data_IF_354851346385
#
_entry.id   IF_354851346385
#
_cell.length_a   1.000
_cell.length_b   1.000
_cell.length_c   1.000
_cell.angle_alpha   90.00
_cell.angle_beta   90.00
_cell.angle_gamma   90.00
#
_symmetry.space_group_name_H-M   'P 1'
#
loop_
_entity.id
_entity.type
_entity.pdbx_description
1 polymer ?
#
# COMPACT_ATOMS: atom_id res chain seq x y z
N UNK A 1 39.96 -29.11 1.03
CA UNK A 1 39.55 -27.90 0.95
C UNK A 1 37.96 -27.95 1.56
N UNK A 2 37.96 -28.39 3.00
CA UNK A 2 36.46 -28.30 3.61
C UNK A 2 36.91 -26.91 4.75
N UNK A 3 37.77 -26.46 4.68
CA UNK A 3 37.66 -25.30 5.56
C UNK A 3 37.54 -23.56 4.84
N UNK A 4 37.32 -23.68 3.48
CA UNK A 4 36.34 -22.89 2.74
C UNK A 4 34.85 -22.59 3.15
N UNK A 5 34.31 -23.95 2.91
CA UNK A 5 32.70 -24.60 3.04
C UNK A 5 32.51 -23.82 4.20
N UNK A 6 33.15 -24.55 5.63
CA UNK A 6 32.60 -24.24 6.48
C UNK A 6 32.55 -22.47 7.04
N UNK A 7 33.41 -21.80 6.55
CA UNK A 7 33.54 -20.37 6.73
C UNK A 7 32.52 -19.51 6.11
N UNK A 8 32.04 -20.11 4.63
CA UNK A 8 30.84 -19.20 4.17
C UNK A 8 29.64 -19.73 4.77
N UNK A 9 29.61 -21.10 5.27
CA UNK A 9 27.92 -21.27 5.78
C UNK A 9 27.69 -20.76 7.26
N UNK A 10 28.88 -20.20 8.17
CA UNK A 10 28.95 -19.41 9.31
C UNK A 10 28.89 -17.62 8.77
N UNK A 11 29.23 -17.15 7.77
CA UNK A 11 29.11 -15.82 7.21
C UNK A 11 27.37 -15.98 6.77
N UNK A 12 27.15 -16.75 5.75
CA UNK A 12 25.35 -16.61 5.36
C UNK A 12 24.64 -17.08 6.85
N UNK A 13 25.12 -17.93 7.84
CA UNK A 13 24.08 -17.75 8.94
C UNK A 13 23.96 -16.48 9.67
N UNK A 14 24.97 -15.85 10.01
CA UNK A 14 25.43 -14.69 10.70
C UNK A 14 24.37 -13.53 9.62
N UNK A 15 24.87 -13.51 8.41
CA UNK A 15 23.88 -12.69 7.41
C UNK A 15 22.50 -12.70 7.42
N UNK A 16 22.20 -13.92 7.76
CA UNK A 16 20.24 -14.36 8.12
C UNK A 16 20.15 -13.74 9.34
N UNK A 17 20.79 -13.82 10.17
CA UNK A 17 20.43 -12.88 11.84
C UNK A 17 20.54 -11.44 11.54
N UNK A 18 20.75 -11.06 10.51
CA UNK A 18 20.64 -9.15 10.19
C UNK A 18 19.62 -8.51 10.14
N UNK A 19 19.26 -7.49 10.33
CA UNK A 19 17.89 -7.05 10.32
C UNK A 19 17.66 -7.43 8.52
N UNK A 20 16.36 -7.15 8.27
CA UNK A 20 15.56 -7.55 7.02
C UNK A 20 16.27 -5.82 6.20
N UNK A 21 16.24 -4.89 6.65
CA UNK A 21 16.78 -3.75 6.21
C UNK A 21 18.25 -3.66 5.70
N UNK A 22 18.99 -4.46 6.31
CA UNK A 22 20.59 -4.87 5.78
C UNK A 22 20.70 -5.96 5.16
N UNK A 23 19.96 -6.99 4.92
CA UNK A 23 19.59 -7.59 3.74
C UNK A 23 19.21 -7.13 2.78
N UNK A 24 18.16 -5.98 2.82
CA UNK A 24 17.54 -5.92 1.44
C UNK A 24 18.89 -4.55 1.27
N UNK A 25 19.35 -4.00 1.61
CA UNK A 25 20.24 -2.99 1.12
C UNK A 25 21.89 -3.98 0.26
N UNK A 26 22.11 -4.63 1.35
CA UNK A 26 23.03 -5.34 0.68
C UNK A 26 22.76 -6.24 -1.01
N UNK A 27 21.54 -6.63 -1.37
CA UNK A 27 20.92 -7.82 -1.95
C UNK A 27 20.50 -6.53 -3.20
N UNK A 28 20.12 -4.99 -2.96
CA UNK A 28 20.35 -3.90 -3.69
C UNK A 28 21.72 -3.85 -4.31
N UNK A 29 22.31 -3.63 -3.66
CA UNK A 29 24.31 -3.34 -3.99
C UNK A 29 24.40 -4.87 -4.91
N UNK A 30 24.41 -5.70 -4.32
CA UNK A 30 25.05 -6.99 -5.12
C UNK A 30 23.83 -7.41 -6.30
N UNK A 31 22.92 -6.52 -6.46
CA UNK A 31 21.85 -6.46 -7.76
C UNK A 31 22.21 -5.47 -9.05
N UNK A 32 22.97 -4.26 -8.28
CA UNK A 32 23.50 -3.29 -9.62
C UNK A 32 24.67 -3.96 -9.94
N UNK A 33 25.46 -4.80 -8.79
CA UNK A 33 26.66 -5.24 -9.20
C UNK A 33 26.75 -6.06 -10.38
N UNK A 34 25.84 -7.38 -9.88
CA UNK A 34 25.57 -8.16 -10.83
C UNK A 34 24.95 -8.25 -12.43
N UNK A 35 24.44 -7.09 -12.27
CA UNK A 35 23.67 -6.28 -13.58
C UNK A 35 24.67 -5.46 -14.62
N UNK A 36 25.47 -5.12 -13.63
CA UNK A 36 26.81 -3.91 -14.34
C UNK A 36 27.51 -4.91 -14.97
N UNK A 37 28.09 -6.21 -14.02
CA UNK A 37 29.34 -7.18 -14.71
C UNK A 37 28.81 -7.94 -15.45
N UNK A 38 27.76 -8.66 -15.30
CA UNK A 38 27.03 -9.65 -16.21
C UNK A 38 25.38 -9.60 -16.21
N UNK A 39 25.86 -8.63 -17.38
CA UNK A 39 24.22 -8.04 -18.34
C UNK A 39 23.46 -9.09 -18.60
N UNK A 40 23.71 -9.85 -19.35
CA UNK A 40 23.04 -11.44 -19.19
C UNK A 40 22.68 -12.08 -18.39
N UNK A 41 23.19 -12.53 -17.09
CA UNK A 41 22.93 -12.92 -16.12
C UNK A 41 21.99 -11.96 -15.15
N UNK A 42 22.03 -11.12 -15.26
CA UNK A 42 21.71 -9.74 -14.21
C UNK A 42 20.24 -10.03 -15.24
N UNK A 43 19.82 -9.88 -16.13
CA UNK A 43 18.26 -9.83 -16.89
C UNK A 43 17.71 -11.34 -17.14
N UNK A 44 18.48 -12.27 -16.54
CA UNK A 44 18.26 -14.10 -16.79
C UNK A 44 17.31 -13.61 -15.52
N UNK A 45 17.88 -12.94 -14.07
CA UNK A 45 16.85 -12.93 -12.54
C UNK A 45 15.94 -11.92 -12.63
N UNK A 46 15.33 -11.53 -13.72
CA UNK A 46 13.70 -11.56 -13.71
C UNK A 46 12.80 -11.76 -12.80
N UNK A 47 12.67 -13.60 -13.25
CA UNK A 47 11.79 -14.39 -12.35
C UNK A 47 11.79 -14.49 -10.28
N UNK A 48 12.91 -13.81 -10.06
CA UNK A 48 13.16 -13.99 -8.83
C UNK A 48 12.22 -12.64 -8.17
N UNK A 49 12.58 -11.48 -8.96
CA UNK A 49 11.06 -10.70 -8.47
C UNK A 49 9.92 -10.68 -8.89
N UNK A 50 9.37 -11.32 -10.08
CA UNK A 50 8.22 -11.41 -10.66
C UNK A 50 7.69 -12.60 -9.98
N UNK A 51 8.21 -13.77 -9.34
CA UNK A 51 7.60 -14.29 -8.33
C UNK A 51 7.56 -13.92 -7.10
N UNK A 52 8.12 -13.40 -6.74
CA UNK A 52 7.90 -12.83 -5.13
C UNK A 52 6.74 -11.82 -5.34
N UNK A 53 6.79 -10.74 -5.71
CA UNK A 53 5.94 -10.31 -6.21
C UNK A 53 4.18 -10.89 -6.23
N UNK A 54 4.15 -11.68 -7.45
CA UNK A 54 3.13 -13.29 -7.53
C UNK A 54 2.64 -13.51 -6.05
N UNK A 55 3.98 -14.32 -5.54
CA UNK A 55 3.49 -14.51 -4.12
C UNK A 55 2.79 -13.23 -2.93
N UNK A 56 3.26 -12.33 -2.95
CA UNK A 56 2.63 -11.31 -2.26
C UNK A 56 1.15 -11.06 -2.59
N UNK A 57 0.98 -10.55 -4.12
CA UNK A 57 -0.47 -10.25 -4.62
C UNK A 57 -1.28 -11.08 -4.28
N UNK A 58 -1.04 -12.71 -4.43
CA UNK A 58 -1.90 -13.70 -3.92
C UNK A 58 -2.29 -13.38 -2.25
N UNK A 59 -1.78 -13.11 -1.84
CA UNK A 59 -2.32 -12.45 -0.09
C UNK A 59 -2.92 -11.36 -0.03
N UNK A 60 -2.82 -10.31 -1.03
CA UNK A 60 -3.57 -8.99 -0.42
C UNK A 60 -5.07 -9.36 -0.71
N UNK A 61 -5.66 -9.84 -1.88
CA UNK A 61 -7.08 -10.00 -1.72
C UNK A 61 -7.77 -10.58 -0.49
N UNK A 62 -7.33 -11.77 -0.19
CA UNK A 62 -7.45 -12.19 1.46
C UNK A 62 -7.59 -10.82 2.22
N UNK A 63 -6.18 -10.48 2.37
CA UNK A 63 -5.79 -9.78 3.94
C UNK A 63 -6.77 -8.47 3.24
N UNK A 64 -7.13 -8.43 2.21
CA UNK A 64 -8.20 -6.83 2.61
C UNK A 64 -9.31 -7.23 2.96
N UNK A 65 -9.64 -8.16 2.31
CA UNK A 65 -11.08 -9.35 2.73
C UNK A 65 -11.38 -9.09 4.37
N UNK A 66 -10.19 -9.71 4.89
CA UNK A 66 -10.76 -10.15 6.42
C UNK A 66 -10.19 -8.51 7.24
N UNK A 67 -9.16 -7.67 6.55
CA UNK A 67 -9.54 -6.56 7.65
C UNK A 67 -10.63 -5.77 7.36
N UNK A 68 -10.60 -5.47 6.27
CA UNK A 68 -12.43 -4.58 5.85
C UNK A 68 -13.12 -4.98 6.40
N UNK A 69 -13.56 -6.23 6.46
CA UNK A 69 -14.93 -7.02 7.34
C UNK A 69 -14.76 -6.95 9.07
N UNK A 70 -13.38 -7.27 9.28
CA UNK A 70 -13.47 -7.03 10.79
C UNK A 70 -13.07 -5.20 11.28
N UNK A 71 -12.93 -4.74 10.82
CA UNK A 71 -12.85 -3.17 10.85
C UNK A 71 -14.76 -3.08 10.78
N UNK A 72 -15.55 -2.94 9.81
CA UNK A 72 -16.68 -2.57 9.22
C UNK A 72 -17.26 -3.18 10.91
N UNK A 73 -17.24 -4.32 11.21
CA UNK A 73 -17.65 -5.51 12.47
C UNK A 73 -17.22 -4.67 13.44
N UNK A 74 -16.15 -4.28 13.76
CA UNK A 74 -15.67 -3.43 14.80
C UNK A 74 -16.58 -2.06 15.44
N UNK A 75 -15.98 -1.54 14.22
CA UNK A 75 -16.61 -0.33 14.19
C UNK A 75 -17.85 0.04 14.99
N UNK A 76 -19.49 -0.92 14.71
CA UNK A 76 -20.15 -0.82 15.50
C UNK A 76 -21.80 -0.33 14.43
N UNK A 77 -20.98 0.67 14.22
CA UNK A 77 -22.05 2.03 13.05
C UNK A 77 -21.60 2.03 11.51
N UNK A 78 -22.30 1.70 11.17
CA UNK A 78 -22.02 1.57 9.37
C UNK A 78 -22.04 2.75 8.95
N UNK A 79 -22.90 3.76 9.54
CA UNK A 79 -22.52 5.47 9.24
C UNK A 79 -21.33 6.16 9.51
N UNK A 80 -20.52 5.44 10.45
CA UNK A 80 -19.58 6.26 10.96
C UNK A 80 -18.53 5.36 10.16
N UNK A 81 -18.74 4.05 9.27
CA UNK A 81 -17.78 3.65 8.69
C UNK A 81 -17.58 4.49 6.86
N UNK A 82 -19.35 4.44 6.85
CA UNK A 82 -19.31 5.48 5.85
C UNK A 82 -18.77 6.82 5.64
N UNK A 83 -18.94 7.53 6.80
CA UNK A 83 -18.18 8.91 6.77
C UNK A 83 -16.59 8.32 6.66
N UNK A 84 -16.03 7.76 7.29
CA UNK A 84 -14.16 7.49 7.05
C UNK A 84 -14.17 7.54 5.89
N UNK A 85 -14.73 6.55 4.64
CA UNK A 85 -14.93 6.25 3.22
C UNK A 85 -14.67 7.42 2.79
N UNK A 86 -15.78 7.83 2.50
CA UNK A 86 -16.37 9.77 2.13
C UNK A 86 -15.03 10.75 2.57
N UNK A 87 -14.76 10.72 3.51
CA UNK A 87 -13.44 11.69 3.93
C UNK A 87 -12.09 11.15 3.23
N UNK A 88 -11.90 9.67 3.37
CA UNK A 88 -10.83 9.00 2.68
C UNK A 88 -10.75 10.05 0.83
N UNK A 89 -12.31 9.63 0.40
CA UNK A 89 -12.51 9.66 -1.08
C UNK A 89 -11.73 11.55 -0.97
N UNK A 90 -12.46 11.89 -0.41
CA UNK A 90 -12.33 13.55 -0.50
C UNK A 90 -10.89 13.59 -0.30
N UNK A 91 -10.27 13.26 1.10
CA UNK A 91 -9.05 13.52 0.90
C UNK A 91 -7.49 12.58 -0.35
N UNK A 92 -8.16 11.92 -0.86
CA UNK A 92 -7.80 11.57 -2.27
C UNK A 92 -7.95 12.02 -3.60
N UNK A 93 -9.14 12.51 -3.51
CA UNK A 93 -9.29 13.52 -5.15
C UNK A 93 -8.30 14.92 -4.79
N UNK A 94 -8.61 15.51 -3.54
CA UNK A 94 -7.32 16.72 -3.58
C UNK A 94 -5.75 16.15 -3.39
N UNK A 95 -5.62 15.35 -2.92
CA UNK A 95 -4.39 15.07 -2.61
C UNK A 95 -3.85 14.75 -4.51
N UNK A 96 -4.24 13.78 -5.23
CA UNK A 96 -4.33 13.34 -6.81
C UNK A 96 -4.48 14.75 -7.36
N UNK A 97 -4.83 15.46 -7.40
CA UNK A 97 -5.15 16.76 -7.97
C UNK A 97 -4.19 17.72 -7.96
N UNK A 98 -4.09 17.70 -6.70
CA UNK A 98 -2.47 18.65 -6.51
C UNK A 98 -1.27 17.73 -6.81
N UNK A 99 -1.32 16.35 -6.88
CA UNK A 99 -0.26 15.66 -7.41
C UNK A 99 -0.09 15.84 -9.05
N UNK A 100 -1.47 15.74 -9.66
CA UNK A 100 -1.22 16.21 -11.22
C UNK A 100 -1.04 17.55 -11.85
N UNK A 101 -1.65 18.34 -10.99
CA UNK A 101 -1.23 19.89 -11.38
C UNK A 101 0.60 20.44 -11.09
N UNK A 102 0.66 19.76 -10.00
CA UNK A 102 2.54 20.17 -9.84
C UNK A 102 3.02 19.29 -10.78
N UNK A 103 2.83 18.20 -10.84
CA UNK A 103 3.39 17.15 -12.02
C UNK A 103 3.30 18.45 -13.35
N UNK A 104 2.16 18.70 -13.79
CA UNK A 104 1.89 19.65 -14.72
C UNK A 104 2.64 20.58 -15.14
N UNK A 105 2.83 21.52 -13.69
CA UNK A 105 3.44 22.51 -13.81
C UNK A 105 5.58 22.48 -13.76
N UNK A 106 5.51 21.55 -13.35
CA UNK A 106 6.98 20.85 -13.60
C UNK A 106 7.66 20.45 -14.88
N UNK A 107 6.56 19.75 -15.87
CA UNK A 107 6.72 19.52 -16.62
C UNK A 107 7.03 20.75 -17.80
N UNK A 108 6.00 21.45 -17.55
CA UNK A 108 6.12 22.49 -18.34
C UNK A 108 7.72 23.62 -18.16
N UNK A 109 7.97 23.79 -16.98
CA UNK A 109 8.56 24.72 -16.54
C UNK A 109 10.21 24.30 -17.15
N UNK A 110 10.65 22.36 -16.57
CA UNK A 110 11.46 22.07 -16.63
C UNK A 110 11.73 21.06 -17.95
N UNK A 111 10.39 21.27 -19.08
CA UNK A 111 10.35 20.90 -20.21
C UNK A 111 11.46 19.90 -20.28
N UNK A 112 11.03 18.46 -19.99
CA UNK A 112 11.92 17.54 -19.39
C UNK A 112 12.77 16.84 -21.38
N UNK A 113 11.26 16.60 -22.13
CA UNK A 113 11.20 16.20 -23.50
C UNK A 113 11.83 16.85 -24.59
N UNK A 114 11.94 18.53 -24.54
CA UNK A 114 12.65 19.45 -25.25
C UNK A 114 13.39 18.82 -25.94
N UNK A 115 13.46 19.05 -27.19
CA UNK A 115 14.85 19.03 -28.25
C UNK A 115 15.45 17.37 -28.52
N UNK A 116 14.45 16.91 -28.15
CA UNK A 116 14.54 15.20 -28.71
C UNK A 116 14.01 14.81 -30.18
N UNK A 117 12.99 15.17 -30.59
CA UNK A 117 12.33 15.74 -31.43
C UNK A 117 12.89 14.12 -32.89
N UNK A 118 12.06 13.51 -32.03
CA UNK A 118 11.79 11.92 -31.73
C UNK A 118 10.31 11.65 -32.80
N UNK A 119 10.82 10.65 -33.87
CA UNK A 119 9.99 10.37 -35.34
C UNK A 119 8.87 9.67 -34.45
N UNK A 120 7.67 9.89 -34.88
CA UNK A 120 6.35 8.48 -33.78
C UNK A 120 6.66 7.32 -34.70
N UNK A 121 7.19 7.63 -36.32
CA UNK A 121 7.00 6.13 -37.11
C UNK A 121 7.96 5.35 -37.02
N UNK A 122 9.20 5.71 -36.23
CA UNK A 122 10.20 4.65 -35.57
C UNK A 122 9.66 4.13 -34.32
N UNK A 123 8.52 4.52 -33.67
CA UNK A 123 8.60 3.72 -32.50
C UNK A 123 7.63 2.04 -32.76
N UNK A 124 7.73 1.63 -31.82
CA UNK A 124 7.60 -0.17 -31.69
C UNK A 124 6.21 0.34 -30.69
N UNK A 125 5.03 -0.02 -31.80
CA UNK A 125 3.80 0.00 -31.51
C UNK A 125 3.61 -1.58 -30.64
N UNK A 126 4.13 -2.63 -31.09
CA UNK A 126 4.04 -4.29 -30.64
C UNK A 126 4.75 -4.03 -29.11
N UNK A 127 5.65 -3.08 -28.77
CA UNK A 127 6.23 -3.01 -27.56
C UNK A 127 5.57 -2.33 -26.22
N UNK A 128 4.69 -1.60 -27.09
CA UNK A 128 3.52 -1.34 -26.13
C UNK A 128 2.23 -2.15 -25.99
N UNK A 129 1.64 -2.48 -26.98
CA UNK A 129 0.82 -3.94 -27.45
C UNK A 129 0.98 -5.12 -25.77
N UNK A 130 2.54 -5.10 -25.67
CA UNK A 130 2.72 -6.11 -25.33
C UNK A 130 3.25 -6.06 -23.58
N UNK A 131 3.08 -4.59 -23.33
CA UNK A 131 3.55 -4.16 -21.83
C UNK A 131 1.81 -3.89 -21.41
N UNK A 132 0.38 -3.37 -22.49
CA UNK A 132 -0.65 -3.13 -22.18
C UNK A 132 -1.54 -3.95 -22.40
N UNK A 133 -1.34 -5.44 -22.78
CA UNK A 133 -1.97 -6.63 -23.41
C UNK A 133 -2.74 -6.39 -23.96
N UNK A 134 -2.82 -5.47 -25.26
CA UNK A 134 -3.96 -4.46 -26.04
C UNK A 134 -5.29 -4.17 -25.37
N UNK A 135 -4.82 -3.96 -24.29
CA UNK A 135 -5.90 -3.49 -23.40
C UNK A 135 -6.66 -2.04 -23.48
N UNK A 136 -8.00 -1.67 -23.70
CA UNK A 136 -8.18 -0.53 -23.62
C UNK A 136 -9.08 -0.01 -22.33
N UNK A 137 -8.84 1.37 -21.59
CA UNK A 137 -9.19 1.81 -20.51
C UNK A 137 -10.85 1.16 -20.55
N UNK A 138 -11.44 1.16 -19.58
CA UNK A 138 -12.51 1.11 -19.39
C UNK A 138 -13.26 2.51 -19.31
N UNK A 139 -14.65 3.19 -19.70
CA UNK A 139 -14.82 4.43 -19.67
C UNK A 139 -15.59 4.15 -18.24
N UNK A 140 -15.86 5.59 -17.94
CA UNK A 140 -16.00 5.70 -16.44
C UNK A 140 -16.93 5.14 -15.72
N UNK A 141 -18.23 4.67 -17.20
CA UNK A 141 -19.37 3.84 -16.53
C UNK A 141 -18.99 2.35 -16.32
N UNK A 142 -17.87 1.97 -17.23
CA UNK A 142 -17.59 0.60 -17.33
C UNK A 142 -16.59 0.20 -15.78
N UNK A 143 -15.65 1.34 -15.94
CA UNK A 143 -14.98 1.08 -14.48
C UNK A 143 -15.67 0.93 -12.98
N UNK A 144 -17.23 2.00 -12.98
CA UNK A 144 -17.83 1.43 -11.70
C UNK A 144 -18.10 0.32 -11.66
N UNK A 145 -19.14 -0.30 -13.08
CA UNK A 145 -19.67 -1.82 -13.52
C UNK A 145 -18.47 -2.64 -13.20
N UNK A 146 -17.40 -2.54 -13.35
CA UNK A 146 -16.27 -3.49 -13.09
C UNK A 146 -15.59 -3.59 -12.42
N UNK A 147 -15.80 -2.32 -11.11
CA UNK A 147 -15.55 -2.29 -9.62
C UNK A 147 -16.89 -3.20 -8.72
N UNK A 148 -18.21 -3.82 -9.15
CA UNK A 148 -19.04 -4.49 -8.94
C UNK A 148 -18.58 -6.20 -9.39
N UNK A 149 -18.32 -7.16 -8.22
CA UNK A 149 -18.29 -8.30 -8.27
C UNK A 149 -19.15 -8.77 -9.08
N UNK A 150 -18.88 -9.85 -10.82
CA UNK A 150 -19.82 -10.64 -11.13
C UNK A 150 -20.03 -11.75 -10.40
N UNK A 151 -18.92 -12.18 -9.63
CA UNK A 151 -18.98 -13.17 -8.76
C UNK A 151 -18.22 -13.39 -7.30
N UNK A 152 -18.06 -13.56 -6.34
CA UNK A 152 -17.93 -13.72 -5.40
C UNK A 152 -16.36 -14.41 -5.27
N UNK A 153 -16.12 -15.88 -6.02
CA UNK A 153 -14.74 -16.37 -6.41
C UNK A 153 -14.00 -15.47 -7.07
N UNK A 154 -14.79 -15.02 -8.02
CA UNK A 154 -14.31 -14.07 -9.50
C UNK A 154 -13.31 -13.24 -8.87
N UNK A 155 -13.76 -12.32 -8.21
CA UNK A 155 -13.05 -10.81 -7.30
C UNK A 155 -11.91 -11.64 -6.78
N UNK A 156 -11.49 -12.14 -6.13
CA UNK A 156 -10.56 -13.34 -5.32
C UNK A 156 -9.36 -14.29 -6.07
N UNK A 157 -10.05 -14.95 -7.73
CA UNK A 157 -9.32 -15.18 -8.56
C UNK A 157 -8.79 -14.76 -9.43
N UNK A 158 -9.36 -13.23 -10.02
CA UNK A 158 -8.62 -12.30 -10.68
C UNK A 158 -7.88 -11.10 -10.02
N UNK A 159 -7.78 -11.41 -8.72
CA UNK A 159 -7.07 -10.55 -7.45
C UNK A 159 -7.26 -9.19 -7.74
N UNK A 160 -8.68 -8.67 -8.11
CA UNK A 160 -9.36 -7.16 -8.04
C UNK A 160 -9.45 -6.98 -7.26
N UNK A 161 -8.72 -5.55 -6.22
CA UNK A 161 -8.46 -5.29 -5.00
C UNK A 161 -9.69 -4.57 -5.11
N UNK A 162 -10.28 -3.60 -6.15
CA UNK A 162 -11.41 -2.66 -6.11
C UNK A 162 -12.98 -3.49 -5.68
N UNK A 163 -12.90 -5.14 -6.27
CA UNK A 163 -14.04 -5.92 -6.18
C UNK A 163 -13.97 -7.02 -5.19
N UNK A 164 -12.85 -6.92 -4.34
CA UNK A 164 -12.42 -7.68 -3.14
C UNK A 164 -13.04 -6.27 -2.21
N UNK A 165 -12.82 -5.41 -2.38
CA UNK A 165 -13.19 -3.91 -1.22
C UNK A 165 -15.09 -4.10 -1.37
N UNK A 166 -15.70 -4.04 -2.02
CA UNK A 166 -16.67 -4.29 -2.30
C UNK A 166 -17.44 -4.53 -1.39
N UNK A 167 -17.14 -6.04 -2.39
CA UNK A 167 -17.09 -7.72 -1.19
C UNK A 167 -17.02 -7.59 -0.33
N UNK A 168 -16.13 -6.98 0.74
CA UNK A 168 -15.71 -7.12 2.02
C UNK A 168 -16.90 -6.08 2.75
N UNK A 169 -16.85 -4.59 2.44
CA UNK A 169 -18.17 -3.62 3.34
C UNK A 169 -19.44 -4.26 2.60
N UNK A 170 -19.99 -5.08 1.26
CA UNK A 170 -21.15 -5.59 1.39
C UNK A 170 -21.24 -6.71 2.80
N UNK A 171 -20.21 -7.84 2.94
CA UNK A 171 -20.43 -8.77 4.08
C UNK A 171 -19.97 -8.26 5.28
N UNK A 172 -18.78 -6.92 5.58
CA UNK A 172 -19.03 -6.71 6.93
C UNK A 172 -20.72 -5.86 7.20
N UNK A 173 -20.97 -5.13 6.17
CA UNK A 173 -22.12 -4.61 6.86
C UNK A 173 -23.56 -5.60 7.24
N UNK A 174 -23.27 -6.38 6.17
CA UNK A 174 -24.21 -7.78 6.48
C UNK A 174 -24.55 -8.56 8.03
N UNK A 175 -22.76 -8.45 8.25
CA UNK A 175 -22.71 -8.93 9.60
C UNK A 175 -22.90 -8.18 10.45
N UNK A 176 -22.68 -6.87 10.64
CA UNK A 176 -23.02 -5.80 11.15
C UNK A 176 -24.32 -5.63 11.79
N UNK A 177 -25.40 -5.74 10.12
CA UNK A 177 -26.97 -5.83 10.26
C UNK A 177 -27.72 -7.32 11.48
N UNK A 178 -26.85 -8.14 11.01
CA UNK A 178 -27.08 -9.44 11.81
C UNK A 178 -26.87 -9.52 12.95
N UNK A 179 -25.49 -8.82 13.53
CA UNK A 179 -25.56 -8.13 14.91
C UNK A 179 -24.65 -9.81 15.37
N UNK A 180 -23.98 -10.06 16.35
CA UNK A 180 -22.71 -10.58 16.86
C UNK A 180 -23.61 -11.59 17.63
N UNK A 181 -24.82 -11.64 18.00
CA UNK A 181 -25.59 -12.21 18.24
C UNK A 181 -26.31 -13.29 18.12
N UNK A 182 -26.51 -13.53 16.28
CA UNK A 182 -27.00 -14.83 15.25
C UNK A 182 -25.99 -15.06 14.89
N UNK A 183 -24.56 -14.34 14.49
CA UNK A 183 -23.37 -15.31 13.50
C UNK A 183 -22.43 -15.28 14.55
N UNK A 184 -22.24 -15.54 15.72
CA UNK A 184 -21.00 -15.35 16.82
C UNK A 184 -19.67 -16.09 16.24
N UNK A 185 -19.59 -16.89 15.27
CA UNK A 185 -18.57 -17.23 15.12
C UNK A 185 -17.55 -16.82 13.86
N UNK A 186 -18.35 -16.29 13.38
CA UNK A 186 -18.02 -15.68 11.25
C UNK A 186 -16.86 -14.40 11.91
N UNK A 187 -16.95 -13.69 12.67
CA UNK A 187 -15.85 -12.68 13.24
C UNK A 187 -14.53 -13.07 13.67
N UNK A 188 -14.81 -14.33 14.79
CA UNK A 188 -13.72 -14.57 14.95
C UNK A 188 -12.68 -15.43 13.80
N UNK A 189 -13.04 -16.05 12.75
CA UNK A 189 -13.00 -16.98 12.22
C UNK A 189 -12.26 -15.88 10.88
N UNK A 190 -12.97 -14.74 10.72
CA UNK A 190 -12.01 -13.80 9.76
C UNK A 190 -11.25 -13.11 10.14
N UNK A 191 -10.83 -12.84 11.49
CA UNK A 191 -9.84 -12.62 12.40
C UNK A 191 -8.67 -13.65 12.42
N UNK A 192 -8.95 -14.90 12.77
CA UNK A 192 -7.95 -16.13 12.82
C UNK A 192 -7.76 -16.06 10.85
N UNK A 193 -8.22 -16.17 10.39
CA UNK A 193 -8.13 -15.98 9.06
C UNK A 193 -6.95 -14.64 8.11
N UNK A 194 -7.27 -13.83 9.06
CA UNK A 194 -6.46 -12.99 8.85
C UNK A 194 -5.09 -12.55 9.55
N UNK A 195 -5.15 -13.31 10.61
CA UNK A 195 -3.53 -14.02 11.42
C UNK A 195 -3.04 -14.98 10.61
N UNK A 196 -3.44 -15.92 9.73
CA UNK A 196 -2.72 -16.88 9.09
C UNK A 196 -2.30 -16.14 7.73
N UNK A 197 -3.26 -15.32 7.42
CA UNK A 197 -2.87 -14.74 6.00
C UNK A 197 -1.04 -13.43 6.74
N UNK A 198 -1.61 -12.77 7.48
CA UNK A 198 -0.10 -12.12 8.19
C UNK A 198 0.94 -13.01 8.30
N UNK A 199 0.92 -14.57 8.69
CA UNK A 199 1.80 -15.43 9.26
C UNK A 199 2.29 -15.80 8.02
N UNK A 200 1.73 -15.73 7.05
CA UNK A 200 2.02 -16.38 4.97
C UNK A 200 3.08 -15.15 4.70
N UNK A 201 2.43 -13.85 4.80
CA UNK A 201 2.98 -12.71 4.57
C UNK A 201 4.16 -12.78 5.17
N UNK A 202 4.71 -13.05 6.50
CA UNK A 202 5.98 -13.30 7.19
C UNK A 202 7.10 -13.65 6.89
N UNK A 203 6.55 -15.33 6.02
CA UNK A 203 6.94 -16.24 5.61
C UNK A 203 7.69 -15.89 4.32
N UNK A 204 7.02 -14.82 3.72
CA UNK A 204 7.11 -14.72 2.10
C UNK A 204 8.18 -13.42 2.28
N UNK A 205 7.99 -12.52 2.91
CA UNK A 205 8.91 -11.47 3.31
C UNK A 205 10.80 -12.07 3.67
N UNK A 206 10.92 -13.14 3.98
CA UNK A 206 12.06 -13.42 4.26
C UNK A 206 12.77 -13.81 2.91
N UNK A 207 12.09 -13.85 1.82
CA UNK A 207 12.33 -14.15 0.31
C UNK A 207 12.62 -12.83 -0.18
N UNK A 208 12.22 -11.93 0.42
CA UNK A 208 12.44 -10.15 -0.10
C UNK A 208 13.67 -9.86 -0.45
N UNK A 209 14.67 -10.19 0.05
CA UNK A 209 16.49 -10.03 -0.39
C UNK A 209 16.70 -10.20 -2.04
N UNK A 210 16.24 -11.60 -1.83
CA UNK A 210 16.20 -12.14 -2.87
C UNK A 210 15.81 -11.60 -4.41
N UNK A 211 14.38 -11.63 -4.28
CA UNK A 211 13.93 -10.76 -4.73
C UNK A 211 14.16 -9.13 -5.49
N UNK A 212 14.39 -8.60 -4.17
CA UNK A 212 15.13 -7.13 -4.53
C UNK A 212 16.28 -7.57 -4.91
N UNK A 213 17.54 -8.30 -5.43
CA UNK A 213 18.62 -8.54 -5.73
C UNK A 213 18.12 -8.88 -7.23
N UNK A 214 17.35 -10.14 -7.42
CA UNK A 214 16.67 -10.36 -8.97
C UNK A 214 16.33 -9.13 -9.50
N UNK A 215 15.55 -8.24 -9.05
CA UNK A 215 14.46 -7.53 -9.65
C UNK A 215 16.20 -6.46 -9.98
N UNK A 216 16.67 -5.66 -9.24
CA UNK A 216 18.04 -4.66 -9.31
C UNK A 216 18.61 -5.51 -10.41
N UNK A 217 19.28 -6.58 -10.11
CA UNK A 217 20.19 -6.81 -11.05
C UNK A 217 19.46 -6.81 -12.78
N UNK A 218 17.97 -7.57 -12.95
CA UNK A 218 17.31 -7.61 -13.83
C UNK A 218 17.56 -6.53 -14.45
N UNK A 219 17.02 -4.92 -13.74
CA UNK A 219 16.50 -3.29 -14.18
C UNK A 219 18.40 -3.01 -15.02
N UNK A 220 19.13 -3.32 -14.30
CA UNK A 220 20.85 -2.79 -14.57
C UNK A 220 20.95 -3.55 -15.49
N UNK A 221 20.84 -4.64 -15.67
CA UNK A 221 21.56 -5.58 -16.93
C UNK A 221 20.60 -5.52 -18.34
N UNK A 222 19.94 -5.46 -18.05
CA UNK A 222 18.11 -5.21 -19.21
C UNK A 222 18.30 -3.94 -19.87
N UNK A 223 18.95 -2.36 -18.57
CA UNK A 223 18.87 -1.14 -19.05
C UNK A 223 19.53 -0.71 -19.24
N UNK A 224 21.02 -1.12 -18.11
CA UNK A 224 21.73 -0.58 -18.10
C UNK A 224 22.48 0.86 -17.63
N UNK A 225 22.95 1.36 -16.84
CA UNK A 225 23.52 2.73 -16.45
C UNK A 225 23.26 3.93 -17.59
N UNK A 226 23.48 3.38 -18.60
CA UNK A 226 23.57 4.06 -20.08
C UNK A 226 22.11 5.42 -20.09
N UNK A 227 20.51 4.08 -20.18
CA UNK A 227 19.84 4.80 -20.22
C UNK A 227 19.49 5.55 -19.11
N UNK A 228 20.33 5.95 -18.01
CA UNK A 228 19.90 6.71 -17.03
C UNK A 228 20.24 8.45 -17.68
N UNK A 229 21.49 8.03 -18.39
CA UNK A 229 21.85 9.33 -18.80
C UNK A 229 21.33 10.11 -20.06
N UNK A 230 20.50 9.13 -21.07
CA UNK A 230 19.33 9.98 -21.77
C UNK A 230 17.70 10.46 -21.02
N UNK A 231 17.70 9.71 -20.24
CA UNK A 231 16.38 9.96 -19.15
C UNK A 231 16.75 10.98 -18.08
N UNK A 232 17.99 11.38 -17.73
CA UNK A 232 18.22 11.64 -16.70
C UNK A 232 17.59 13.03 -16.25
N UNK A 233 17.11 14.21 -17.32
CA UNK A 233 16.46 15.03 -16.73
C UNK A 233 15.27 14.57 -16.78
N UNK A 234 14.23 13.72 -17.13
CA UNK A 234 13.20 13.03 -16.79
C UNK A 234 12.93 12.85 -15.59
N UNK A 235 14.17 11.62 -15.09
CA UNK A 235 14.42 11.42 -14.04
C UNK A 235 14.36 12.31 -12.93
N UNK A 236 15.42 13.39 -13.10
CA UNK A 236 15.91 14.25 -12.04
C UNK A 236 14.25 15.34 -11.74
N UNK A 237 13.49 15.75 -12.94
CA UNK A 237 12.12 16.63 -12.52
C UNK A 237 11.13 15.77 -11.96
N UNK A 238 10.90 14.56 -12.59
CA UNK A 238 9.78 13.11 -11.28
C UNK A 238 10.42 13.22 -10.29
N UNK A 239 11.30 12.79 -9.86
CA UNK A 239 12.46 12.89 -8.20
C UNK A 239 12.44 13.78 -7.30
N UNK A 240 12.45 15.36 -7.98
CA UNK A 240 12.66 16.14 -7.54
C UNK A 240 11.16 16.83 -7.10
N UNK A 241 10.11 16.89 -8.25
CA UNK A 241 8.38 16.78 -7.84
C UNK A 241 8.07 16.20 -7.03
N UNK A 242 8.54 14.37 -6.56
CA UNK A 242 8.07 13.74 -6.10
C UNK A 242 8.41 14.60 -4.59
N UNK A 243 9.69 14.65 -4.09
CA UNK A 243 10.45 15.44 -3.15
C UNK A 243 9.47 16.49 -2.94
N UNK A 244 8.77 17.60 -3.35
CA UNK A 244 8.45 18.79 -3.39
C UNK A 244 7.05 18.30 -3.08
N UNK A 245 6.58 17.44 -3.34
CA UNK A 245 5.25 17.02 -3.10
C UNK A 245 5.10 16.73 -1.40
N UNK A 246 6.09 15.27 -1.50
CA UNK A 246 6.20 15.02 -0.19
C UNK A 246 6.71 15.94 1.34
N UNK A 247 7.39 17.12 0.95
CA UNK A 247 7.47 18.41 1.53
C UNK A 247 5.92 18.46 1.79
N UNK A 248 5.18 19.08 0.88
CA UNK A 248 3.93 19.30 0.88
C UNK A 248 3.26 18.61 2.00
N UNK A 249 2.60 17.47 1.33
CA UNK A 249 2.12 16.24 2.66
C UNK A 249 2.86 16.38 4.10
N UNK A 250 4.23 16.19 4.33
CA UNK A 250 4.77 16.38 5.21
C UNK A 250 4.03 18.15 6.22
N UNK A 251 3.94 19.22 5.57
CA UNK A 251 3.30 20.53 5.40
C UNK A 251 1.53 20.08 6.07
N UNK A 252 1.11 19.55 5.16
CA UNK A 252 -0.33 19.20 5.79
C UNK A 252 -0.45 18.23 6.60
N UNK A 253 0.12 16.73 6.85
CA UNK A 253 -0.17 16.05 8.56
C UNK A 253 0.35 16.95 8.97
N UNK A 254 1.56 18.30 9.21
CA UNK A 254 1.51 18.72 10.30
C UNK A 254 0.68 19.63 10.83
N UNK A 255 0.14 20.44 10.09
CA UNK A 255 -0.93 20.94 9.93
C UNK A 255 -2.34 20.39 10.68
N UNK A 256 -2.89 19.28 10.04
CA UNK A 256 -3.58 18.63 10.65
C UNK A 256 -3.59 18.04 11.58
N UNK A 257 -2.21 16.68 12.39
CA UNK A 257 -2.51 16.41 12.95
C UNK A 257 -1.16 16.62 14.31
N UNK A 258 -0.34 17.54 13.89
CA UNK A 258 0.77 17.29 14.32
C UNK A 258 2.06 16.77 14.72
N UNK A 259 2.09 15.93 13.59
CA UNK A 259 2.85 15.20 13.52
C UNK A 259 4.33 15.38 12.48
N UNK A 260 5.34 14.51 12.61
CA UNK A 260 6.08 15.20 11.36
C UNK A 260 6.19 14.08 10.74
N UNK A 261 6.75 14.70 9.60
CA UNK A 261 6.58 13.12 8.48
C UNK A 261 7.83 12.60 8.04
N UNK A 262 9.06 13.50 8.88
CA UNK A 262 10.19 12.92 8.80
C UNK A 262 10.22 11.87 9.83
N UNK A 263 9.70 11.90 11.24
CA UNK A 263 9.96 11.41 12.23
C UNK A 263 8.84 9.97 11.71
N UNK A 264 7.88 10.21 10.87
CA UNK A 264 6.99 8.57 10.25
C UNK A 264 7.50 8.62 9.45
N UNK A 265 8.69 8.33 8.45
CA UNK A 265 9.22 7.97 7.57
C UNK A 265 10.38 7.24 8.18
N UNK A 266 11.68 7.59 9.18
CA UNK A 266 12.35 7.37 10.09
C UNK A 266 11.73 5.96 10.85
N UNK A 267 10.60 6.14 11.60
CA UNK A 267 9.80 5.42 11.79
C UNK A 267 9.28 3.79 10.78
N UNK A 268 9.20 3.84 9.88
CA UNK A 268 8.94 3.47 9.04
C UNK A 268 9.91 2.82 7.64
N UNK A 269 10.85 3.32 7.80
CA UNK A 269 12.59 2.43 7.05
C UNK A 269 12.74 2.35 6.52
N UNK A 270 12.17 0.69 7.14
CA UNK A 270 12.47 -0.65 7.01
C UNK A 270 11.43 -1.27 5.57
N UNK A 271 10.41 -0.81 6.10
CA UNK A 271 8.88 -1.27 4.82
C UNK A 271 9.66 0.07 4.10
N UNK A 272 9.69 1.00 3.85
CA UNK A 272 9.96 1.78 2.66
C UNK A 272 11.34 1.35 2.05
N UNK A 273 12.11 0.95 2.30
CA UNK A 273 13.48 0.42 1.67
C UNK A 273 13.30 -0.89 1.28
N UNK A 274 12.38 -1.78 1.83
CA UNK A 274 11.87 -2.97 0.98
C UNK A 274 10.73 -2.68 -0.38
N UNK A 275 9.97 -1.89 0.08
CA UNK A 275 8.76 -1.21 -0.96
C UNK A 275 9.63 -1.00 -2.31
N UNK A 276 10.92 0.12 -2.01
CA UNK A 276 11.34 0.40 -2.93
C UNK A 276 12.23 -0.29 -3.68
N UNK A 277 12.87 -1.37 -2.94
CA UNK A 277 13.80 -2.36 -3.40
C UNK A 277 12.98 -3.73 -4.31
N UNK A 278 12.03 -3.77 -3.23
CA UNK A 278 10.51 -4.83 -4.55
C UNK A 278 10.01 -4.41 -5.88
N UNK A 279 9.86 -2.79 -5.85
CA UNK A 279 9.05 -1.96 -6.62
C UNK A 279 7.35 -2.05 -6.67
N UNK A 280 7.12 -2.45 -5.40
CA UNK A 280 5.48 -2.26 -4.95
C UNK A 280 5.39 -2.12 -3.54
N UNK A 281 4.64 -0.88 -3.32
CA UNK A 281 3.85 -0.45 -2.11
C UNK A 281 3.04 -1.96 -1.04
N UNK A 282 2.62 -2.48 -2.33
CA UNK A 282 1.42 -3.34 -1.71
C UNK A 282 2.10 -4.59 -0.69
N UNK A 283 3.86 -4.64 -1.49
CA UNK A 283 4.21 -6.35 -0.48
C UNK A 283 4.46 -5.57 1.18
N UNK A 284 4.54 -4.26 1.63
CA UNK A 284 4.38 -3.49 2.71
C UNK A 284 3.20 -3.25 3.84
N UNK A 285 2.31 -3.66 2.50
CA UNK A 285 1.04 -2.81 3.22
C UNK A 285 0.31 -3.80 4.72
N UNK A 286 0.60 -4.77 4.92
CA UNK A 286 0.56 -5.30 5.98
C UNK A 286 0.93 -5.04 7.37
N UNK A 287 2.16 -4.78 6.95
CA UNK A 287 3.19 -4.03 8.33
C UNK A 287 3.08 -2.81 8.57
N UNK A 288 2.73 -2.15 7.27
CA UNK A 288 2.27 -0.72 7.47
C UNK A 288 0.90 -0.82 8.34
N UNK A 289 -0.62 -1.25 7.86
CA UNK A 289 -0.95 -1.09 8.78
C UNK A 289 -0.93 -1.67 10.28
N UNK A 290 0.07 -2.67 10.53
CA UNK A 290 0.20 -3.04 12.10
C UNK A 290 1.06 -1.90 12.72
N UNK A 291 1.60 -0.84 11.72
CA UNK A 291 2.71 0.37 12.40
C UNK A 291 1.95 1.81 12.67
N UNK A 292 0.57 1.59 11.36
CA UNK A 292 -0.23 2.74 11.69
C UNK A 292 -1.18 2.73 13.18
N UNK A 293 -1.54 1.67 13.25
CA UNK A 293 -2.14 1.09 14.52
C UNK A 293 -1.52 1.44 15.95
N UNK A 294 -0.29 0.93 15.81
CA UNK A 294 0.56 0.74 16.83
C UNK A 294 1.17 2.70 17.10
N UNK A 295 0.94 3.46 16.04
CA UNK A 295 0.84 4.49 15.93
C UNK A 295 -0.27 5.48 16.32
N UNK A 296 -1.17 4.42 16.93
CA UNK A 296 -2.61 5.33 17.51
C UNK A 296 -3.65 5.53 16.23
N UNK A 297 -3.77 5.22 15.22
CA UNK A 297 -4.68 5.28 14.43
C UNK A 297 -5.96 4.12 14.95
N UNK A 298 -7.01 4.31 14.57
CA UNK A 298 -7.86 3.24 15.02
C UNK A 298 -8.20 2.13 13.79
N UNK A 299 -8.63 1.16 14.44
CA UNK A 299 -8.65 -0.14 13.16
C UNK A 299 -9.60 0.11 11.71
N UNK A 300 -10.76 0.54 12.13
CA UNK A 300 -11.68 0.80 11.26
C UNK A 300 -11.08 2.00 10.22
N UNK A 301 -9.98 3.14 10.62
CA UNK A 301 -9.57 4.04 9.85
C UNK A 301 -8.33 3.34 9.11
N UNK A 302 -7.61 2.69 9.53
CA UNK A 302 -6.33 1.89 9.22
C UNK A 302 -7.06 0.58 8.27
N UNK A 303 -8.32 0.10 8.53
CA UNK A 303 -8.26 -1.22 7.78
C UNK A 303 -9.31 -0.31 6.50
N UNK A 304 -9.91 0.54 6.41
CA UNK A 304 -10.77 1.30 5.16
C UNK A 304 -9.38 2.14 4.24
N UNK A 305 -9.05 3.05 5.27
CA UNK A 305 -8.10 4.39 4.12
C UNK A 305 -7.09 3.74 3.62
N UNK A 306 -6.37 2.91 4.09
CA UNK A 306 -5.10 2.48 3.87
C UNK A 306 -5.26 1.38 2.56
N UNK A 307 -5.84 0.41 2.47
CA UNK A 307 -6.40 -0.25 1.36
C UNK A 307 -7.41 0.22 0.40
N UNK A 308 -8.09 1.05 0.65
CA UNK A 308 -8.61 1.88 -0.60
C UNK A 308 -7.73 2.82 -1.26
N UNK A 309 -6.25 3.35 -0.57
CA UNK A 309 -6.04 4.49 -0.83
C UNK A 309 -4.79 4.15 -1.99
N UNK A 310 -4.56 2.32 -2.10
CA UNK A 310 -3.89 2.12 -2.99
C UNK A 310 -4.83 1.31 -4.46
N UNK A 311 -5.86 1.90 -4.63
CA UNK A 311 -6.17 1.85 -5.34
C UNK A 311 -7.32 3.70 -6.38
N UNK A 312 -7.42 4.54 -5.19
CA UNK A 312 -7.71 5.83 -5.28
C UNK A 312 -6.71 6.80 -4.89
N UNK A 313 -5.43 5.95 -4.07
CA UNK A 313 -4.18 7.71 -3.72
C UNK A 313 -2.85 7.36 -4.66
N UNK A 314 -3.23 7.51 -5.93
CA UNK A 314 -1.78 6.72 -6.42
C UNK A 314 -1.04 8.58 -6.56
N UNK A 315 -0.74 9.19 -5.53
CA UNK A 315 -0.23 10.44 -5.75
C UNK A 315 1.47 10.57 -6.62
N UNK A 316 2.19 9.54 -6.23
CA UNK A 316 3.44 9.11 -7.10
C UNK A 316 3.04 8.79 -8.43
N UNK A 317 2.17 8.09 -8.90
CA UNK A 317 1.50 8.00 -10.23
C UNK A 317 1.05 8.71 -10.94
N UNK A 318 0.46 9.52 -10.36
CA UNK A 318 -0.14 10.87 -10.71
C UNK A 318 1.02 12.03 -11.24
N UNK A 319 1.82 11.98 -10.15
CA UNK A 319 2.99 13.02 -10.78
C UNK A 319 3.86 12.51 -12.01
N UNK A 320 4.02 10.85 -12.24
CA UNK A 320 4.93 10.46 -13.00
C UNK A 320 3.78 10.70 -14.40
N UNK A 321 2.79 10.34 -14.20
CA UNK A 321 1.60 10.02 -15.08
C UNK A 321 1.53 11.52 -15.90
N UNK A 322 1.41 12.85 -15.20
CA UNK A 322 1.21 14.84 -15.84
C UNK A 322 2.75 14.35 -16.07
N UNK A 323 3.80 14.38 -15.87
CA UNK A 323 4.81 14.77 -16.53
C UNK A 323 5.22 13.85 -17.62
N UNK A 324 4.84 12.62 -17.58
CA UNK A 324 5.33 11.50 -18.62
C UNK A 324 4.21 11.83 -19.73
N UNK A 325 3.37 12.50 -19.79
CA UNK A 325 2.42 13.12 -20.54
C UNK A 325 2.62 13.87 -21.07
N UNK A 326 3.64 15.27 -20.47
CA UNK A 326 3.99 16.34 -21.23
C UNK A 326 5.89 15.74 -21.86
N UNK A 327 6.33 14.99 -21.26
CA UNK A 327 7.51 14.73 -21.44
C UNK A 327 7.33 14.01 -23.00
N UNK A 328 5.86 13.18 -23.84
CA UNK A 328 6.21 12.77 -24.42
C UNK A 328 5.54 13.82 -25.80
N UNK A 329 4.87 14.50 -25.34
CA UNK A 329 4.02 15.34 -26.40
C UNK A 329 5.92 16.40 -27.06
N UNK A 330 6.24 16.87 -25.87
CA UNK A 330 7.65 17.85 -26.20
C UNK A 330 8.61 16.59 -26.95
N UNK A 331 8.72 15.34 -27.09
CA UNK A 331 9.78 14.62 -27.07
C UNK A 331 9.48 14.48 -28.49
N UNK A 332 7.90 14.51 -29.16
CA UNK A 332 7.60 14.27 -30.66
C UNK A 332 7.50 15.62 -31.23
N UNK A 333 7.87 16.55 -30.24
CA UNK A 333 7.35 18.27 -30.97
C UNK A 333 6.24 18.36 -30.83
N UNK A 334 5.25 18.06 -30.32
CA UNK A 334 3.89 18.65 -30.30
C UNK A 334 3.71 19.61 -28.92
N UNK A 335 3.09 20.70 -28.98
CA UNK A 335 2.90 21.37 -28.08
C UNK A 335 1.12 21.62 -27.40
N UNK A 336 1.16 21.23 -26.14
CA UNK A 336 -0.38 20.86 -25.58
C UNK A 336 -0.53 22.31 -25.22
N UNK A 337 -1.84 23.20 -25.36
CA UNK A 337 -2.39 23.88 -25.07
C UNK A 337 -2.98 23.85 -23.63
N UNK A 338 -3.60 24.93 -23.22
CA UNK A 338 -4.10 24.69 -21.88
C UNK A 338 -5.09 23.94 -21.97
N UNK A 339 -6.26 23.84 -22.64
CA UNK A 339 -7.43 23.26 -22.71
C UNK A 339 -7.06 21.80 -22.77
N UNK A 340 -5.93 21.20 -23.55
CA UNK A 340 -5.79 19.64 -23.82
C UNK A 340 -4.68 19.70 -22.41
N UNK A 341 -4.30 20.36 -21.72
CA UNK A 341 -3.52 20.05 -20.41
C UNK A 341 -4.70 20.26 -19.06
N UNK A 342 -5.63 20.48 -19.30
CA UNK A 342 -6.79 20.59 -18.22
C UNK A 342 -7.12 19.01 -18.78
N UNK A 343 -7.42 18.63 -20.10
CA UNK A 343 -7.99 17.50 -20.19
C UNK A 343 -6.84 16.17 -19.94
N UNK A 344 -5.69 16.68 -19.68
CA UNK A 344 -4.76 15.35 -19.42
C UNK A 344 -5.38 15.35 -17.90
N UNK A 345 -5.50 16.47 -17.05
CA UNK A 345 -5.95 16.28 -16.09
C UNK A 345 -6.81 15.64 -15.28
N UNK A 346 -8.50 16.19 -15.98
CA UNK A 346 -9.20 15.27 -15.82
C UNK A 346 -9.22 13.71 -16.41
N UNK A 347 -9.18 13.35 -17.56
CA UNK A 347 -8.78 11.68 -18.02
C UNK A 347 -7.65 11.48 -16.71
N UNK A 348 -6.72 11.97 -16.60
CA UNK A 348 -6.35 11.08 -15.61
C UNK A 348 -6.30 10.94 -13.87
N UNK A 349 -7.23 11.98 -13.65
CA UNK A 349 -8.22 12.01 -12.53
C UNK A 349 -8.73 10.92 -12.73
N UNK A 350 -9.41 10.27 -13.59
CA UNK A 350 -10.43 9.15 -14.00
C UNK A 350 -9.95 7.71 -14.26
N UNK A 351 -8.91 7.94 -14.81
CA UNK A 351 -7.94 6.68 -15.75
C UNK A 351 -7.14 6.06 -14.18
N UNK A 352 -6.21 6.82 -13.51
CA UNK A 352 -5.62 6.86 -12.42
C UNK A 352 -6.20 6.35 -10.91
N UNK A 353 -7.40 5.98 -11.03
CA UNK A 353 -8.73 5.29 -10.29
C UNK A 353 -8.18 4.16 -10.53
N UNK A 354 -8.24 2.75 -9.65
CA UNK A 354 -8.13 1.15 -10.27
C UNK A 354 -6.80 0.67 -10.73
N UNK A 355 -5.69 1.61 -11.05
CA UNK A 355 -4.36 1.30 -11.01
C UNK A 355 -3.57 0.50 -10.20
N UNK A 356 -3.70 -1.10 -10.19
CA UNK A 356 -3.37 -1.48 -9.15
C UNK A 356 -1.62 -0.89 -9.01
N UNK A 357 -1.35 -0.73 -7.95
CA UNK A 357 0.07 -0.18 -7.28
C UNK A 357 1.08 -1.52 -8.33
N UNK A 358 1.13 -1.65 -9.45
CA UNK A 358 1.66 -2.55 -10.33
C UNK A 358 2.59 -2.54 -11.04
N UNK A 359 3.98 -2.58 -11.48
CA UNK A 359 4.51 -2.10 -12.92
C UNK A 359 4.24 -2.50 -14.11
N UNK A 360 4.07 -1.56 -14.70
CA UNK A 360 2.96 -1.62 -16.38
C UNK A 360 1.56 -1.07 -16.32
N UNK A 361 1.05 -0.75 -14.82
CA UNK A 361 -0.19 -0.38 -15.27
C UNK A 361 -0.47 1.29 -15.19
N UNK A 362 0.87 2.08 -15.42
CA UNK A 362 0.79 3.22 -15.95
C UNK A 362 0.83 3.68 -17.38
N UNK A 363 1.45 2.76 -18.01
CA UNK A 363 1.07 3.02 -19.45
C UNK A 363 0.23 2.57 -20.04
N UNK A 364 -1.13 1.81 -19.44
CA UNK A 364 -2.52 2.05 -19.85
C UNK A 364 -2.90 2.92 -19.80
N UNK A 365 -2.25 3.83 -18.70
CA UNK A 365 -3.27 4.97 -18.52
C UNK A 365 -2.62 6.34 -19.19
N UNK A 366 -1.38 6.37 -19.62
CA UNK A 366 -0.59 6.82 -20.69
C UNK A 366 -1.02 6.82 -21.83
N UNK A 367 -1.28 5.34 -22.66
CA UNK A 367 -1.77 5.29 -23.27
C UNK A 367 -3.64 5.74 -24.04
N UNK A 368 -4.13 5.59 -22.51
CA UNK A 368 -5.51 6.25 -22.60
C UNK A 368 -5.57 7.55 -22.84
N UNK A 369 -4.89 8.34 -22.10
CA UNK A 369 -4.62 9.98 -22.15
C UNK A 369 -4.26 10.32 -23.49
N UNK A 370 -2.88 9.48 -24.16
CA UNK A 370 -2.74 10.02 -25.40
C UNK A 370 -3.76 9.68 -26.47
N UNK A 371 -4.66 8.75 -26.29
CA UNK A 371 -6.31 8.24 -27.36
C UNK A 371 -6.52 9.17 -27.00
N UNK A 372 -6.92 10.07 -25.98
CA UNK A 372 -7.69 10.85 -25.71
C UNK A 372 -7.24 12.09 -25.96
N UNK A 373 -6.48 12.65 -26.04
CA UNK A 373 -5.91 13.65 -26.67
C UNK A 373 -6.05 13.96 -27.80
N UNK A 374 -5.98 12.52 -28.65
CA UNK A 374 -5.92 12.44 -30.30
C UNK A 374 -4.82 13.38 -31.32
N UNK A 375 -3.70 13.70 -30.19
CA UNK A 375 -2.36 14.47 -31.04
C UNK A 375 -1.16 14.01 -30.41
N UNK A 376 -1.23 12.53 -29.65
CA UNK A 376 -0.06 12.16 -29.46
C UNK A 376 -0.32 10.47 -29.36
N UNK A 377 0.65 9.92 -30.31
CA UNK A 377 0.04 8.60 -31.22
C UNK A 377 0.63 7.70 -29.56
N UNK A 378 -0.20 6.58 -29.67
CA UNK A 378 -0.11 5.63 -28.59
C UNK A 378 1.39 4.87 -28.18
N UNK A 379 1.88 4.95 -29.53
CA UNK A 379 3.23 4.09 -30.36
C UNK A 379 4.05 5.01 -29.06
N UNK A 380 3.90 6.17 -29.27
CA UNK A 380 5.11 7.36 -28.48
C UNK A 380 5.08 7.13 -26.66
N UNK A 381 4.05 6.49 -26.32
CA UNK A 381 4.49 5.89 -24.90
C UNK A 381 5.46 4.80 -24.87
N UNK A 382 5.70 4.22 -25.31
CA UNK A 382 7.24 3.75 -25.89
C UNK A 382 8.29 4.18 -25.27
N UNK A 383 8.20 5.50 -25.58
CA UNK A 383 9.56 6.55 -24.93
C UNK A 383 9.76 6.16 -23.32
N UNK A 384 8.61 6.11 -22.49
CA UNK A 384 9.09 5.67 -21.36
C UNK A 384 9.08 4.33 -20.74
N UNK A 385 9.43 3.49 -21.78
CA UNK A 385 9.61 1.77 -21.87
C UNK A 385 10.48 1.69 -21.03
N UNK A 386 12.08 2.03 -21.08
CA UNK A 386 13.53 2.37 -20.89
C UNK A 386 13.52 3.00 -19.42
N UNK A 387 12.52 3.85 -19.16
CA UNK A 387 12.74 4.90 -17.41
C UNK A 387 11.71 4.22 -16.39
N UNK A 388 10.66 3.85 -16.92
CA UNK A 388 9.65 2.94 -16.02
C UNK A 388 9.83 2.14 -15.03
N UNK A 389 10.58 1.65 -15.05
CA UNK A 389 11.32 1.00 -13.73
C UNK A 389 11.75 1.89 -12.47
N UNK A 390 12.63 3.17 -12.55
CA UNK A 390 13.24 3.61 -12.58
C UNK A 390 12.27 4.59 -11.25
N UNK A 391 11.24 5.15 -12.67
CA UNK A 391 9.97 5.75 -11.85
C UNK A 391 9.20 5.00 -10.86
N UNK A 392 9.64 3.70 -10.89
CA UNK A 392 9.21 2.86 -9.87
C UNK A 392 9.15 3.44 -8.82
N UNK A 393 10.19 3.35 -8.19
CA UNK A 393 10.60 3.47 -7.23
C UNK A 393 10.20 4.90 -6.57
N UNK A 394 10.32 6.11 -7.28
CA UNK A 394 9.72 6.98 -6.79
C UNK A 394 8.57 7.49 -6.80
N UNK A 395 7.28 6.17 -7.92
CA UNK A 395 6.06 6.27 -7.47
C UNK A 395 5.69 5.44 -6.05
N UNK A 396 6.49 4.28 -5.94
CA UNK A 396 6.50 3.34 -4.72
C UNK A 396 6.62 4.12 -3.54
N UNK A 397 7.22 4.80 -3.28
CA UNK A 397 7.96 5.87 -2.21
C UNK A 397 6.42 7.24 -1.78
N UNK A 398 6.45 7.12 -3.29
CA UNK A 398 5.36 8.71 -2.72
C UNK A 398 4.23 8.06 -2.82
N UNK A 399 3.41 7.39 -3.17
CA UNK A 399 2.13 6.54 -2.90
C UNK A 399 2.06 5.82 -1.55
N UNK A 400 3.10 5.31 -1.16
CA UNK A 400 3.30 4.47 0.19
C UNK A 400 2.93 5.62 1.16
N UNK A 401 3.87 6.95 1.46
CA UNK A 401 3.63 7.85 2.41
C UNK A 401 2.90 8.46 2.15
N UNK A 402 1.98 9.12 0.70
CA UNK A 402 0.76 9.35 0.77
C UNK A 402 -0.52 8.33 1.17
N UNK A 403 -0.79 7.34 0.84
CA UNK A 403 -1.68 6.77 1.78
C UNK A 403 -1.12 7.08 3.37
N UNK A 404 -0.28 6.68 3.60
CA UNK A 404 -0.34 6.25 5.33
C UNK A 404 -0.48 7.95 5.98
N UNK A 405 -0.14 9.33 5.34
CA UNK A 405 -0.68 10.20 5.78
C UNK A 405 -2.52 10.19 5.72
N UNK A 406 -3.01 10.06 4.38
CA UNK A 406 -4.13 9.71 4.37
C UNK A 406 -5.06 9.14 5.46
N UNK A 407 -4.27 8.10 6.18
CA UNK A 407 -4.57 7.18 7.48
C UNK A 407 -4.85 8.09 8.67
N UNK A 408 -3.85 8.76 8.55
CA UNK A 408 -3.21 9.78 9.89
C UNK A 408 -4.39 10.79 9.87
N UNK A 409 -4.41 11.69 8.70
CA UNK A 409 -5.19 12.76 8.28
C UNK A 409 -6.88 12.56 8.55
N UNK A 410 -7.38 11.34 8.26
CA UNK A 410 -8.72 10.64 8.14
C UNK A 410 -8.82 10.70 9.56
N UNK A 411 -8.13 10.00 10.38
CA UNK A 411 -7.90 9.82 11.31
C UNK A 411 -8.06 10.43 12.63
N UNK A 412 -7.79 11.25 12.36
CA UNK A 412 -7.70 12.98 13.19
C UNK A 412 -9.05 13.48 12.50
N UNK A 413 -9.48 13.84 11.44
CA UNK A 413 -10.44 14.35 11.23
C UNK A 413 -12.48 13.49 11.94
N UNK A 414 -11.66 12.25 11.72
CA UNK A 414 -12.63 11.30 12.98
C UNK A 414 -12.41 11.62 14.10
N UNK A 415 -11.67 11.60 14.78
CA UNK A 415 -11.10 11.74 16.07
C UNK A 415 -10.95 10.03 16.37
N UNK A 416 -10.22 9.60 15.68
CA UNK A 416 -9.78 8.01 15.81
C UNK A 416 -8.47 8.39 15.50
N UNK A 417 -7.75 8.98 16.16
CA UNK A 417 -6.52 9.42 16.23
C UNK A 417 -5.97 9.71 17.57
N UNK A 418 -5.48 8.84 18.53
CA UNK A 418 -4.75 9.22 19.70
C UNK A 418 -3.20 9.79 19.41
N UNK A 419 -3.30 11.05 20.02
CA UNK A 419 -2.32 11.98 18.96
C UNK A 419 -1.23 12.02 20.18
N UNK A 420 -1.19 11.10 21.72
CA UNK A 420 -0.19 11.18 22.58
C UNK A 420 0.96 10.02 22.02
N UNK A 421 0.64 8.66 22.15
CA UNK A 421 0.76 7.42 21.40
C UNK A 421 1.41 7.65 20.14
N UNK A 422 1.04 8.21 19.46
CA UNK A 422 1.49 8.87 17.78
C UNK A 422 2.78 9.84 18.38
N UNK A 423 2.51 10.54 18.73
CA UNK A 423 3.74 11.49 18.95
C UNK A 423 4.83 10.41 19.67
N UNK A 424 4.89 9.73 20.96
CA UNK A 424 5.63 8.70 21.54
C UNK A 424 6.15 7.60 20.84
N UNK A 425 5.27 7.59 19.91
CA UNK A 425 6.23 5.99 19.06
C UNK A 425 6.77 6.99 17.94
N UNK A 426 6.28 7.86 17.33
CA UNK A 426 7.07 8.26 16.20
C UNK A 426 8.61 9.00 16.86
N UNK A 427 8.62 9.62 18.27
CA UNK A 427 10.01 9.61 18.92
C UNK A 427 10.73 8.65 19.25
N UNK A 428 10.12 7.52 19.18
CA UNK A 428 10.33 6.19 19.29
C UNK A 428 11.14 5.88 21.33
N UNK A 429 9.56 6.95 21.57
CA UNK A 429 9.49 6.56 22.97
C UNK A 429 8.50 5.36 23.31
N UNK A 430 8.24 4.42 22.94
CA UNK A 430 7.30 3.37 22.91
C UNK A 430 7.48 2.12 21.43
N UNK A 431 7.77 0.95 21.73
CA UNK A 431 8.09 0.10 20.55
C UNK A 431 7.05 0.38 19.87
N UNK A 432 7.37 -0.20 18.47
CA UNK A 432 6.54 -0.31 17.61
C UNK A 432 5.39 -1.54 17.88
N UNK A 433 5.26 -2.10 18.71
CA UNK A 433 4.62 -2.97 18.73
C UNK A 433 3.54 -3.02 20.28
N UNK A 434 3.45 -1.92 20.67
CA UNK A 434 2.93 -1.44 21.65
C UNK A 434 1.31 -1.32 21.28
N UNK A 435 0.16 -2.10 21.86
CA UNK A 435 -0.66 -1.96 21.35
C UNK A 435 -1.38 -0.88 22.13
N UNK A 436 -2.18 0.40 22.21
CA UNK A 436 -2.57 1.62 22.97
C UNK A 436 -3.46 0.93 23.87
N UNK A 437 -3.30 1.13 25.10
CA UNK A 437 -4.16 0.95 26.15
C UNK A 437 -5.66 1.06 25.91
N UNK A 438 -6.52 -0.03 26.11
CA UNK A 438 -7.90 0.18 26.21
C UNK A 438 -7.85 0.88 27.04
N UNK A 439 -9.05 1.91 26.71
CA UNK A 439 -9.54 3.00 27.74
C UNK A 439 -10.18 2.23 28.92
N UNK A 440 -9.73 2.48 30.26
CA UNK A 440 -9.79 1.88 31.77
C UNK A 440 -11.40 1.41 31.70
N UNK A 441 -12.42 2.13 31.27
CA UNK A 441 -13.63 1.87 31.42
C UNK A 441 -14.23 0.67 30.53
N UNK A 442 -13.35 -0.23 29.68
CA UNK A 442 -13.65 -1.55 28.89
C UNK A 442 -13.03 -2.73 30.08
N UNK A 443 -11.89 -2.43 30.81
CA UNK A 443 -11.71 -3.38 31.41
C UNK A 443 -12.30 -3.41 32.55
N UNK A 444 -13.20 -2.49 33.07
CA UNK A 444 -14.29 -2.61 34.19
C UNK A 444 -15.61 -3.53 33.80
N UNK A 445 -15.68 -3.54 32.66
CA UNK A 445 -17.09 -4.23 31.97
C UNK A 445 -17.02 -5.59 31.82
N UNK A 446 -15.18 -5.69 31.71
CA UNK A 446 -14.58 -7.65 30.99
C UNK A 446 -14.55 -8.24 32.64
N UNK A 447 -14.41 -7.50 34.36
CA UNK A 447 -14.56 -8.78 35.03
C UNK A 447 -15.41 -9.10 35.37
N UNK A 448 -15.47 -9.89 35.40
CA UNK A 448 -16.40 -11.42 35.46
C UNK A 448 -17.05 -11.20 37.48
N UNK A 449 -18.13 -10.86 37.39
CA UNK A 449 -18.83 -10.46 39.10
C UNK A 449 -18.97 -11.63 39.59
N UNK A 450 -17.54 -12.27 39.99
CA UNK A 450 -17.63 -13.55 41.18
C UNK A 450 -16.39 -13.10 42.09
N UNK A 451 -16.62 -12.05 42.76
CA UNK A 451 -15.97 -12.13 44.21
C UNK A 451 -16.84 -11.47 45.65
N UNK A 452 -17.74 -11.95 45.45
CA UNK A 452 -18.59 -11.71 46.87
C UNK A 452 -20.07 -12.64 47.10
N UNK A 453 -19.11 -14.12 47.84
CA UNK A 453 -19.71 -15.06 48.20
C UNK A 453 -18.43 -15.97 48.78
N UNK A 454 -17.76 -15.58 49.76
CA UNK A 454 -17.48 -16.77 50.58
C UNK A 454 -16.41 -15.27 52.07
N UNK A 455 -17.52 -15.07 52.55
CA UNK A 455 -16.93 -14.95 54.09
C UNK A 455 -17.79 -16.01 55.15
N UNK A 456 -16.67 -16.88 55.98
CA UNK A 456 -17.55 -17.67 56.82
C UNK A 456 -18.11 -17.80 57.41
N UNK A 457 -19.21 -17.61 58.36
CA UNK A 457 -20.00 -17.25 59.04
C UNK A 457 -19.71 -18.11 60.41
N UNK A 458 -18.64 -18.05 61.37
CA UNK A 458 -18.68 -18.21 62.23
C UNK A 458 -19.74 -18.65 63.48
N UNK A 459 -19.27 -20.24 63.80
CA UNK A 459 -20.52 -20.60 64.94
C UNK A 459 -20.51 -19.91 66.70
N UNK A 460 -21.57 -20.06 66.36
CA UNK A 460 -22.02 -19.76 68.22
C UNK A 460 -22.84 -21.01 68.61
N UNK A 461 -22.31 -21.49 69.22
CA UNK A 461 -22.82 -22.48 70.09
C UNK A 461 -23.46 -22.55 71.20
N UNK A 462 -24.73 -23.65 71.47
CA UNK A 462 -25.44 -22.95 72.41
C UNK A 462 -26.77 -24.52 72.87
N UNK A 463 -27.26 -25.01 73.34
CA UNK A 463 -27.27 -26.55 73.59
C UNK A 463 -28.74 -26.74 73.94
N UNK A 464 -29.86 -27.70 73.59
CA UNK A 464 -30.78 -28.29 74.29
C UNK A 464 -31.67 -29.17 73.48
N UNK A 465 -31.38 -30.52 73.71
CA UNK A 465 -32.16 -31.88 74.12
C UNK A 465 -33.39 -32.13 73.44
N UNK A 466 -33.31 -33.29 73.55
CA UNK A 466 -34.57 -34.08 73.29
C UNK A 466 -35.42 -34.37 72.05
N UNK A 467 -35.05 -35.63 71.84
CA UNK A 467 -35.76 -37.07 71.67
C UNK A 467 -37.50 -36.87 70.75
N UNK A 468 -37.46 -38.38 70.60
CA UNK A 468 -38.39 -38.94 70.35
C UNK A 468 -39.44 -39.24 68.75
N UNK A 469 -38.66 -40.29 68.24
CA UNK A 469 -39.51 -41.54 67.69
C UNK A 469 -40.59 -41.02 66.36
N UNK A 470 -40.38 -42.25 65.38
CA UNK A 470 -41.21 -43.03 65.10
C UNK A 470 -41.89 -42.75 63.51
N UNK A 471 -41.83 -43.32 62.81
CA UNK A 471 -42.55 -44.72 61.58
C UNK A 471 -43.30 -43.56 61.09
N UNK A 472 -42.72 -44.23 59.58
CA UNK A 472 -43.29 -45.28 58.61
C UNK A 472 -44.88 -44.57 57.64
N UNK A 473 -44.39 -44.06 56.29
CA UNK A 473 -44.65 -44.89 55.22
C UNK A 473 -44.30 -44.60 53.68
#
# INVERSE_FOLDING_TARGET
MPHATASLTRRAGRFLRTSLFTQVLVALVLGVLVGRLWPQAGASLQPLGDGFVRLIKAMIAPLVFCVVVAGITKAGDLKAFGRIGVKALIWFEVATSIALVVGLLAGNVFAPGAGMHIDPASLDKGAVDAKTGGGQLPSAAQFVLESLPDSAVGAFAENSLLQVLVLACLVGAALLHLGQKKVPQILPVIEQAQDVVFTIVGFLMKLAPLAVLGATAHLVGEYGLGAMSTYGKLIAVCYGVALVFLVLLGCALKAVTGLSLWKFVRYTREELLLALGTGSSETVMPRMMQKLRAAGCRDDAVGLVLPTGYSFNLDGASIYLSIGTLFIAQAIGVDLSLGQQITVVLVLMLTSKGMAGVPGSAFLALSATASALGVIPAAAVALLLGVDRIMDSMRVATNLLGNCVAVFAVSRWEGALDRVTAKKVLNGELPATAQPDRPAEQERAAEPATADAAKPREAAAGPGAASVTTRDT
#
